data_IF_252419090037
#
_entry.id   IF_252419090037
#
_cell.length_a   1.000
_cell.length_b   1.000
_cell.length_c   1.000
_cell.angle_alpha   90.00
_cell.angle_beta   90.00
_cell.angle_gamma   90.00
#
_symmetry.space_group_name_H-M   'P 1'
#
loop_
_entity.id
_entity.type
_entity.pdbx_description
1 polymer ?
#
# COMPACT_ATOMS: atom_id res chain seq x y z
N UNK A 1 3.40 -3.68 1.53
CA UNK A 1 2.28 -4.26 0.80
C UNK A 1 1.32 -5.02 1.50
N UNK A 2 0.49 -5.89 0.71
CA UNK A 2 -0.60 -6.45 1.31
C UNK A 2 -1.74 -6.00 2.03
N UNK A 3 -2.47 -6.38 2.52
CA UNK A 3 -3.89 -5.89 3.65
C UNK A 3 -3.21 -5.60 5.10
N UNK A 4 -3.29 -5.01 5.80
CA UNK A 4 -3.76 -4.84 7.27
C UNK A 4 -5.14 -5.45 7.88
N UNK A 5 -5.20 -6.38 9.08
CA UNK A 5 -6.05 -7.25 9.72
C UNK A 5 -5.87 -6.58 11.03
N UNK A 6 -7.67 -5.73 11.47
CA UNK A 6 -7.69 -5.24 12.58
C UNK A 6 -8.53 -6.28 13.70
N UNK A 7 -8.15 -6.66 14.22
CA UNK A 7 -8.85 -7.64 15.11
C UNK A 7 -9.85 -7.43 15.83
N UNK A 8 -11.35 -8.23 15.47
CA UNK A 8 -12.55 -8.01 16.33
C UNK A 8 -12.41 -8.08 17.52
N UNK A 9 -12.21 -9.83 17.71
CA UNK A 9 -11.95 -10.62 18.67
C UNK A 9 -10.85 -11.80 18.06
N UNK A 10 -10.73 -13.17 18.45
CA UNK A 10 -9.63 -14.19 18.49
C UNK A 10 -9.65 -15.05 17.20
N UNK A 11 -11.38 -14.80 16.28
CA UNK A 11 -11.53 -15.19 15.03
C UNK A 11 -12.02 -14.31 14.09
N UNK A 12 -12.07 -13.16 14.11
CA UNK A 12 -12.86 -11.58 13.43
C UNK A 12 -12.57 -10.80 13.16
N UNK A 13 -12.23 -10.53 12.25
CA UNK A 13 -11.36 -9.07 12.00
C UNK A 13 -11.81 -8.32 10.62
N UNK A 14 -11.63 -6.76 10.44
CA UNK A 14 -11.41 -5.84 9.28
C UNK A 14 -10.09 -5.94 8.44
N UNK A 15 -10.76 -6.40 7.72
CA UNK A 15 -9.39 -6.03 6.40
C UNK A 15 -9.82 -5.73 5.00
N UNK A 16 -8.83 -4.89 4.73
CA UNK A 16 -9.04 -4.46 2.78
C UNK A 16 -8.92 -5.73 1.60
N UNK A 17 -9.19 -5.87 0.55
CA UNK A 17 -9.58 -6.84 -0.52
C UNK A 17 -8.05 -6.91 -1.41
N UNK A 18 -7.09 -6.60 -0.33
CA UNK A 18 -5.93 -6.66 -1.52
C UNK A 18 -5.12 -7.77 -1.22
N UNK A 19 -4.84 -8.10 -2.68
CA UNK A 19 -3.48 -9.51 -2.96
C UNK A 19 -2.56 -9.23 -2.53
N UNK A 20 -1.96 -8.36 -2.52
CA UNK A 20 -0.54 -7.98 -2.45
C UNK A 20 0.21 -8.00 -3.47
N UNK A 21 -0.71 -8.89 -4.85
CA UNK A 21 -0.14 -8.89 -6.50
C UNK A 21 0.74 -8.02 -6.67
N UNK A 22 -0.02 -6.18 -6.83
CA UNK A 22 1.20 -5.49 -7.51
C UNK A 22 2.18 -5.10 -6.47
N UNK A 23 2.43 -4.76 -5.10
CA UNK A 23 3.46 -4.75 -4.33
C UNK A 23 4.56 -5.85 -4.21
N UNK A 24 4.12 -6.96 -4.90
CA UNK A 24 5.08 -8.13 -4.99
C UNK A 24 6.08 -8.10 -6.62
N UNK A 25 5.24 -7.63 -7.50
CA UNK A 25 5.68 -6.90 -8.43
C UNK A 25 6.64 -6.06 -8.80
N UNK A 26 6.06 -5.31 -7.61
CA UNK A 26 6.88 -3.93 -7.68
C UNK A 26 8.05 -4.04 -6.72
N UNK A 27 8.20 -5.10 -5.88
CA UNK A 27 9.46 -5.93 -5.55
C UNK A 27 10.24 -6.15 -5.93
N UNK A 28 9.61 -7.02 -6.90
CA UNK A 28 10.55 -7.99 -8.10
C UNK A 28 11.38 -7.11 -9.08
N UNK A 29 10.81 -6.11 -9.29
CA UNK A 29 11.14 -5.53 -10.05
C UNK A 29 12.21 -4.32 -9.55
N UNK A 30 12.16 -3.97 -8.90
CA UNK A 30 13.09 -3.31 -7.47
C UNK A 30 14.25 -4.06 -7.63
N UNK A 31 14.13 -5.43 -7.25
CA UNK A 31 15.51 -6.37 -7.06
C UNK A 31 16.13 -7.08 -8.38
N UNK A 32 15.03 -7.18 -9.60
CA UNK A 32 15.68 -7.00 -10.95
C UNK A 32 16.39 -5.77 -11.15
N UNK A 33 16.49 -4.73 -11.13
CA UNK A 33 17.17 -3.32 -11.01
C UNK A 33 18.72 -3.52 -10.41
N UNK A 34 18.09 -4.55 -9.61
CA UNK A 34 19.53 -4.39 -8.54
C UNK A 34 19.67 -3.79 -7.36
N UNK A 35 18.50 -3.27 -6.83
CA UNK A 35 18.04 -3.02 -5.16
C UNK A 35 17.97 -3.57 -4.28
N UNK A 36 18.28 -3.10 -3.53
CA UNK A 36 18.26 -3.70 -1.98
C UNK A 36 16.95 -3.50 -1.52
N UNK A 37 15.72 -4.64 -1.49
CA UNK A 37 14.43 -4.18 -1.09
C UNK A 37 14.25 -4.74 0.77
N UNK A 38 14.01 -3.88 1.39
CA UNK A 38 13.10 -4.41 2.38
C UNK A 38 11.64 -4.31 1.79
N UNK A 39 11.47 -5.63 2.20
CA UNK A 39 9.21 -5.42 2.18
C UNK A 39 8.72 -5.58 3.47
N UNK A 40 7.74 -5.08 4.27
CA UNK A 40 6.77 -4.78 4.90
C UNK A 40 5.43 -5.59 4.37
N UNK A 41 4.75 -6.71 4.84
CA UNK A 41 3.96 -6.55 4.05
C UNK A 41 2.68 -7.16 5.48
N UNK A 42 1.69 -6.62 5.38
CA UNK A 42 0.79 -7.80 5.97
C UNK A 42 0.52 -8.87 5.44
N UNK A 43 -1.27 -9.18 5.44
CA UNK A 43 -2.15 -10.19 4.49
C UNK A 43 -2.25 -10.39 3.10
N UNK A 44 -1.22 -11.51 2.19
CA UNK A 44 -0.94 -11.74 1.39
C UNK A 44 -1.42 -12.86 0.66
N UNK A 45 -1.91 -13.24 -0.89
CA UNK A 45 -1.65 -13.95 -1.53
C UNK A 45 -1.08 -14.44 -2.46
N UNK A 46 0.60 -14.43 -2.06
CA UNK A 46 1.30 -14.67 -3.46
C UNK A 46 2.75 -14.76 -2.94
N UNK A 47 3.58 -15.44 -3.33
CA UNK A 47 4.63 -15.71 -2.74
C UNK A 47 5.73 -14.63 -3.11
N UNK A 48 6.26 -14.47 -1.66
CA UNK A 48 7.40 -13.93 -2.05
C UNK A 48 9.01 -13.91 -2.49
N UNK A 49 10.09 -13.30 -2.87
CA UNK A 49 10.61 -13.33 -3.62
C UNK A 49 11.80 -13.05 -2.29
N UNK A 50 12.66 -14.31 -2.23
CA UNK A 50 13.77 -14.44 -1.28
C UNK A 50 15.11 -13.36 -0.80
N UNK A 51 14.60 -12.92 -1.99
CA UNK A 51 15.85 -12.12 -2.30
C UNK A 51 15.61 -10.64 -1.39
N UNK A 52 14.35 -10.31 -0.73
CA UNK A 52 14.22 -9.35 -0.09
C UNK A 52 14.46 -9.71 1.10
N UNK A 53 14.56 -8.31 2.00
CA UNK A 53 13.91 -9.07 3.60
C UNK A 53 12.86 -8.65 3.70
N UNK A 54 12.42 -9.60 4.29
CA UNK A 54 10.84 -9.52 4.03
C UNK A 54 10.34 -9.47 6.01
N UNK A 55 9.55 -8.59 6.26
CA UNK A 55 9.29 -8.16 7.40
C UNK A 55 7.95 -8.35 7.06
N UNK A 56 6.84 -9.33 7.93
CA UNK A 56 5.57 -9.99 8.19
C UNK A 56 5.09 -9.01 9.57
N UNK A 57 4.05 -8.64 9.06
CA UNK A 57 3.16 -7.46 10.18
C UNK A 57 1.67 -7.72 9.89
N UNK A 58 0.74 -7.88 11.04
CA UNK A 58 -0.60 -8.03 11.08
C UNK A 58 -1.57 -6.74 10.88
N UNK A 59 -1.53 -5.59 12.01
CA UNK A 59 -2.41 -4.53 12.15
C UNK A 59 -1.63 -3.33 11.34
N UNK A 60 -2.54 -2.46 11.21
CA UNK A 60 -1.92 -1.13 10.70
C UNK A 60 -0.98 -0.56 11.52
N UNK A 61 -1.07 -0.76 13.07
CA UNK A 61 -0.32 -0.68 13.96
C UNK A 61 1.17 -0.68 14.10
N UNK A 62 1.45 -2.47 13.50
CA UNK A 62 2.76 -2.96 13.34
C UNK A 62 2.98 -2.96 11.93
N UNK A 63 2.47 -2.48 11.13
CA UNK A 63 3.08 -1.83 9.84
C UNK A 63 3.55 -0.66 10.24
N UNK A 64 2.79 0.17 10.64
CA UNK A 64 3.69 1.87 11.33
C UNK A 64 4.96 1.89 11.78
N UNK A 65 4.89 0.67 13.39
CA UNK A 65 6.15 0.53 13.66
C UNK A 65 7.43 -0.06 12.74
N UNK A 66 7.28 -0.80 12.20
CA UNK A 66 7.91 -2.07 11.26
C UNK A 66 8.68 -0.72 10.06
N UNK A 67 7.63 -0.07 9.54
CA UNK A 67 8.31 0.98 8.80
C UNK A 67 9.00 2.05 9.07
N UNK A 68 8.63 2.73 10.34
CA UNK A 68 9.47 3.80 11.14
C UNK A 68 10.80 3.17 11.54
N UNK A 69 10.83 2.07 11.95
CA UNK A 69 11.84 1.07 12.10
C UNK A 69 13.16 0.73 11.22
N UNK A 70 12.61 1.02 10.48
CA UNK A 70 13.42 0.13 8.89
C UNK A 70 13.81 1.61 7.71
N UNK A 71 13.10 2.66 7.90
CA UNK A 71 12.72 4.00 6.76
C UNK A 71 14.05 4.50 6.91
N UNK A 72 14.74 4.71 7.56
CA UNK A 72 15.98 5.89 7.81
C UNK A 72 16.96 5.05 6.78
N UNK A 73 17.63 5.88 6.13
CA UNK A 73 18.76 5.52 4.99
C UNK A 73 18.36 4.35 3.55
N UNK A 74 16.85 4.37 3.08
CA UNK A 74 16.48 4.17 2.39
C UNK A 74 16.18 5.23 1.46
N UNK A 75 16.15 5.03 -0.09
CA UNK A 75 16.55 5.83 -0.69
C UNK A 75 15.35 6.00 -1.41
N UNK A 76 14.51 4.82 -1.43
CA UNK A 76 12.53 5.28 -1.73
C UNK A 76 12.24 4.39 -1.07
N UNK A 77 10.96 5.13 -0.90
CA UNK A 77 9.57 4.16 -0.09
C UNK A 77 8.72 4.23 -1.01
N UNK A 78 7.68 3.25 -0.89
CA UNK A 78 6.50 2.45 -2.19
C UNK A 78 5.63 2.03 -0.92
N UNK A 79 4.48 3.37 -0.81
CA UNK A 79 3.64 2.85 -0.01
C UNK A 79 2.55 1.86 -0.38
N UNK A 80 2.63 1.03 -1.12
CA UNK A 80 1.04 0.30 -1.73
C UNK A 80 0.73 -0.82 -1.37
N UNK A 81 1.00 -0.45 0.48
CA UNK A 81 -0.53 -1.72 1.06
C UNK A 81 -1.62 -1.16 1.31
N UNK A 82 -2.71 -1.47 1.14
CA UNK A 82 -4.11 -1.65 1.74
C UNK A 82 -4.15 -1.23 3.26
N UNK A 83 -3.28 -0.47 3.94
CA UNK A 83 -3.50 -0.14 4.99
C UNK A 83 -5.16 0.06 5.47
N UNK A 84 -5.56 -0.35 6.83
CA UNK A 84 -7.15 -0.39 7.08
C UNK A 84 -6.77 1.23 7.75
N UNK A 85 -7.94 2.08 6.98
CA UNK A 85 -8.27 4.04 7.89
C UNK A 85 -8.30 3.73 9.59
N UNK A 86 -8.95 2.53 9.69
CA UNK A 86 -9.62 2.19 11.23
C UNK A 86 -9.25 0.69 11.68
N UNK A 87 -9.47 1.10 13.15
CA UNK A 87 -9.02 -0.16 14.05
C UNK A 87 -10.15 -0.13 14.83
N UNK A 88 -9.95 -1.78 15.67
CA UNK A 88 -11.14 -2.00 16.58
C UNK A 88 -11.06 -1.04 17.76
N UNK A 89 -11.70 -0.33 18.41
CA UNK A 89 -11.26 0.26 19.32
C UNK A 89 -11.22 -0.81 20.89
N UNK A 90 -11.90 -1.38 20.72
CA UNK A 90 -12.21 -2.56 22.14
C UNK A 90 -12.18 -3.64 21.70
N UNK A 91 -10.63 -4.01 21.29
CA UNK A 91 -10.40 -5.63 21.29
C UNK A 91 -10.97 -6.97 21.89
N UNK A 92 -12.07 -7.75 21.49
CA UNK A 92 -12.38 -8.66 22.53
C UNK A 92 -11.39 -9.49 22.79
N UNK A 93 -11.45 -10.07 24.26
CA UNK A 93 -10.04 -11.15 24.24
C UNK A 93 -11.04 -12.68 24.12
N UNK A 94 -12.24 -13.05 23.97
CA UNK A 94 -13.38 -13.59 23.53
C UNK A 94 -13.86 -13.85 22.35
N UNK A 95 -14.16 -14.85 21.37
CA UNK A 95 -14.98 -14.54 20.94
C UNK A 95 -16.78 -14.12 21.00
N UNK A 96 -17.11 -13.21 20.25
CA UNK A 96 -18.14 -12.76 20.74
C UNK A 96 -19.10 -13.76 20.09
N UNK A 97 -20.04 -13.59 21.36
CA UNK A 97 -21.25 -15.10 20.91
C UNK A 97 -22.13 -14.48 19.80
N UNK A 98 -23.08 -15.17 19.38
CA UNK A 98 -24.33 -14.40 18.91
C UNK A 98 -25.36 -14.10 19.90
N UNK A 99 -25.61 -13.10 19.43
CA UNK A 99 -26.68 -12.51 20.81
C UNK A 99 -28.01 -11.93 19.90
N UNK A 100 -29.65 -12.14 20.23
CA UNK A 100 -30.34 -11.22 19.91
C UNK A 100 -30.53 -9.88 19.71
N UNK A 101 -29.20 -8.94 20.19
CA UNK A 101 -28.85 -7.76 19.95
C UNK A 101 -28.44 -7.52 18.57
N UNK A 102 -27.97 -6.81 18.20
CA UNK A 102 -27.22 -6.00 17.21
C UNK A 102 -25.19 -5.60 17.88
N UNK A 103 -24.91 -5.97 16.77
CA UNK A 103 -23.65 -5.70 17.12
C UNK A 103 -23.03 -4.60 17.07
N UNK A 104 -22.51 -3.86 17.93
CA UNK A 104 -22.07 -2.24 17.22
C UNK A 104 -20.34 -2.38 17.66
N UNK A 105 -20.04 -1.91 16.84
CA UNK A 105 -18.13 -2.26 16.98
C UNK A 105 -17.92 -0.80 16.57
N UNK A 106 -16.94 -0.06 17.77
CA UNK A 106 -16.48 0.99 17.87
C UNK A 106 -15.06 1.01 17.07
N UNK A 107 -15.13 1.86 15.85
CA UNK A 107 -13.40 2.04 15.66
C UNK A 107 -12.88 3.58 15.85
N UNK A 108 -11.38 3.36 15.72
CA UNK A 108 -10.45 4.54 16.18
C UNK A 108 -9.47 4.68 14.74
N UNK A 109 -9.63 6.02 14.24
CA UNK A 109 -8.60 6.35 12.70
C UNK A 109 -7.47 5.45 13.27
N UNK A 110 -6.42 5.07 12.42
CA UNK A 110 -4.72 4.37 12.01
C UNK A 110 -4.21 5.90 12.20
N UNK A 111 -2.63 5.39 12.51
CA UNK A 111 -1.58 6.82 11.15
C UNK A 111 -2.00 6.52 10.25
N UNK A 112 -1.55 7.49 9.36
CA UNK A 112 -1.00 7.51 7.82
C UNK A 112 0.41 7.01 7.58
N UNK A 113 0.49 5.54 7.44
CA UNK A 113 2.11 5.66 7.12
C UNK A 113 2.88 6.56 6.64
N UNK A 114 2.07 6.74 5.41
CA UNK A 114 2.85 7.41 4.03
C UNK A 114 2.87 8.94 4.01
N UNK A 115 2.15 9.64 5.21
CA UNK A 115 1.87 10.60 5.65
C UNK A 115 3.26 10.82 6.73
N UNK A 116 3.34 10.39 7.45
CA UNK A 116 4.16 10.22 8.68
C UNK A 116 5.51 10.01 8.09
N UNK A 117 5.53 9.47 7.30
CA UNK A 117 7.03 9.16 6.60
C UNK A 117 7.35 10.46 6.06
N UNK A 118 6.46 10.93 5.18
CA UNK A 118 6.72 12.41 4.13
C UNK A 118 6.98 13.64 5.50
N UNK A 119 6.85 13.25 6.40
CA UNK A 119 7.07 14.21 8.00
C UNK A 119 8.76 14.27 8.24
N UNK A 120 9.05 13.33 7.75
CA UNK A 120 10.48 12.89 8.76
C UNK A 120 11.79 14.20 8.04
N UNK A 121 12.32 14.95 8.85
CA UNK A 121 13.82 15.57 8.26
C UNK A 121 14.52 15.15 7.36
N UNK A 122 14.50 14.02 7.04
CA UNK A 122 15.29 12.98 6.10
C UNK A 122 14.53 11.70 5.70
N UNK A 123 13.16 12.36 5.02
CA UNK A 123 12.72 11.66 4.46
C UNK A 123 13.26 10.60 3.51
N UNK A 124 12.97 9.55 2.53
CA UNK A 124 13.35 9.05 1.36
C UNK A 124 12.47 9.80 0.28
N UNK A 125 12.63 9.60 -1.16
CA UNK A 125 11.38 9.54 -2.33
C UNK A 125 10.43 8.94 -1.99
N UNK A 126 9.08 9.69 -1.59
CA UNK A 126 8.02 8.76 -1.20
C UNK A 126 7.21 8.39 -2.48
N UNK A 127 6.78 7.59 -2.57
CA UNK A 127 5.68 6.73 -3.53
C UNK A 127 4.62 6.54 -3.10
N UNK A 128 3.38 7.15 -3.37
CA UNK A 128 2.34 6.61 -2.40
C UNK A 128 1.87 6.06 -4.06
N UNK A 129 0.63 5.10 -3.39
CA UNK A 129 -0.81 4.45 -4.38
C UNK A 129 -1.82 4.82 -3.73
N UNK A 130 -2.55 4.69 -4.72
CA UNK A 130 -4.21 5.41 -4.60
C UNK A 130 -5.00 4.04 -5.65
N UNK A 131 -6.56 3.57 -4.94
CA UNK A 131 -7.85 3.41 -6.10
C UNK A 131 -8.29 4.04 -5.66
N UNK A 132 -8.68 4.72 -6.85
CA UNK A 132 -9.95 5.64 -7.51
C UNK A 132 -10.98 4.92 -8.28
N UNK A 133 -12.50 5.89 -7.84
CA UNK A 133 -13.74 4.75 -8.74
C UNK A 133 -14.06 5.84 -9.53
N UNK A 134 -14.04 7.40 -9.14
CA UNK A 134 -14.32 8.41 -9.46
C UNK A 134 -13.16 9.73 -9.45
N UNK A 135 -13.97 10.65 -10.15
CA UNK A 135 -12.54 11.92 -10.18
C UNK A 135 -11.49 11.65 -9.67
N UNK A 136 -10.75 10.46 -10.72
CA UNK A 136 -9.59 9.99 -10.60
C UNK A 136 -8.39 10.91 -10.36
N UNK A 137 -7.89 11.85 -11.49
CA UNK A 137 -6.46 12.94 -11.52
C UNK A 137 -6.79 13.66 -10.24
N UNK A 138 -8.16 14.52 -9.72
CA UNK A 138 -8.04 15.47 -9.28
C UNK A 138 -8.07 14.94 -7.63
N UNK A 139 -8.42 14.07 -7.22
CA UNK A 139 -8.63 13.12 -6.28
C UNK A 139 -7.32 12.60 -5.62
N UNK A 140 -6.38 12.25 -6.83
CA UNK A 140 -4.82 11.69 -6.89
C UNK A 140 -4.05 13.04 -7.07
N UNK A 141 -4.30 14.22 -7.14
CA UNK A 141 -3.42 15.44 -7.57
C UNK A 141 -3.67 16.07 -5.69
N UNK A 142 -4.65 16.13 -4.96
CA UNK A 142 -4.87 16.22 -3.25
C UNK A 142 -4.56 15.62 -2.98
N UNK A 143 -4.23 14.07 -2.90
CA UNK A 143 -3.48 13.10 -2.38
C UNK A 143 -2.07 13.56 -2.65
N UNK A 144 -1.60 13.70 -3.33
CA UNK A 144 0.10 13.97 -3.94
C UNK A 144 0.20 15.22 -2.87
N UNK A 145 -0.76 16.20 -2.90
CA UNK A 145 -0.39 17.32 -2.52
C UNK A 145 -0.79 17.06 -0.84
N UNK A 146 -1.80 16.63 -0.05
CA UNK A 146 -1.99 16.39 1.11
C UNK A 146 -0.87 15.27 2.05
N UNK A 147 -0.36 14.08 1.13
CA UNK A 147 0.56 13.53 1.56
C UNK A 147 1.57 14.16 1.39
N UNK A 148 2.18 15.03 0.96
CA UNK A 148 3.16 15.45 0.46
C UNK A 148 4.43 14.26 -0.12
N UNK A 149 4.04 13.24 -0.86
CA UNK A 149 4.59 12.70 -1.49
C UNK A 149 5.23 13.28 -2.96
N UNK A 150 6.23 12.55 -3.18
CA UNK A 150 7.06 12.85 -4.41
C UNK A 150 6.26 12.50 -5.66
N UNK A 151 5.74 11.49 -5.74
CA UNK A 151 4.82 10.70 -6.97
C UNK A 151 3.53 10.00 -6.29
N UNK A 152 2.88 9.77 -6.77
CA UNK A 152 1.29 8.78 -6.44
C UNK A 152 1.08 8.00 -7.97
N UNK A 153 1.26 6.39 -7.77
CA UNK A 153 0.67 5.37 -8.59
C UNK A 153 -0.93 5.38 -8.82
N UNK A 154 -1.66 6.02 -9.41
CA UNK A 154 -2.71 5.75 -9.33
C UNK A 154 -3.53 4.74 -9.96
N UNK A 155 -3.95 3.63 -9.83
CA UNK A 155 -4.79 2.88 -10.42
C UNK A 155 -6.45 3.29 -10.50
N UNK A 156 -6.99 2.82 -11.88
CA UNK A 156 -8.39 3.27 -11.59
C UNK A 156 -9.09 1.78 -11.51
N UNK A 157 -9.41 1.82 -10.61
CA UNK A 157 -10.59 0.59 -10.56
C UNK A 157 -12.38 0.28 -10.67
N UNK A 158 -12.56 1.55 -11.36
CA UNK A 158 -13.91 1.62 -11.72
C UNK A 158 -14.02 0.71 -12.79
N UNK A 159 -13.29 0.11 -13.57
CA UNK A 159 -13.27 -1.07 -14.15
C UNK A 159 -13.32 -1.89 -13.91
N UNK A 160 -14.35 -2.90 -13.82
CA UNK A 160 -14.39 -4.49 -13.32
C UNK A 160 -13.33 -5.36 -13.65
N UNK A 161 -12.71 -4.90 -14.48
CA UNK A 161 -11.77 -6.35 -14.77
C UNK A 161 -10.07 -5.73 -14.48
N UNK A 162 -10.49 -4.43 -13.54
CA UNK A 162 -9.11 -3.71 -13.41
C UNK A 162 -9.05 -4.08 -12.40
N UNK A 163 -7.60 -4.16 -11.18
CA UNK A 163 -7.82 -3.95 -10.20
C UNK A 163 -7.05 -5.08 -8.91
N UNK A 164 -7.98 -5.03 -7.67
CA UNK A 164 -7.17 -5.93 -6.47
C UNK A 164 -7.20 -7.44 -6.84
N UNK A 165 -8.03 -7.97 -7.81
CA UNK A 165 -7.86 -9.24 -7.76
C UNK A 165 -7.54 -9.77 -9.13
N UNK A 166 -7.16 -9.03 -10.36
CA UNK A 166 -7.28 -8.90 -11.62
C UNK A 166 -5.82 -9.66 -11.98
N UNK A 167 -5.19 -9.93 -13.24
CA UNK A 167 -3.59 -10.23 -13.17
C UNK A 167 -3.05 -8.97 -14.03
N UNK A 168 -4.42 -7.89 -14.49
CA UNK A 168 -3.71 -7.01 -15.34
C UNK A 168 -3.98 -5.80 -14.44
N UNK A 169 -3.17 -4.83 -14.61
CA UNK A 169 -3.80 -3.46 -14.29
C UNK A 169 -3.50 -2.18 -15.33
N UNK A 170 -3.64 -1.12 -15.21
CA UNK A 170 -3.20 0.39 -15.84
C UNK A 170 -2.76 0.71 -14.56
N UNK A 171 -1.88 2.09 -15.33
CA UNK A 171 -1.54 2.80 -13.61
C UNK A 171 -1.46 4.27 -14.49
N UNK A 172 -1.49 5.41 -13.84
CA UNK A 172 -1.00 6.90 -14.00
C UNK A 172 -0.29 7.05 -13.10
N UNK A 173 1.07 7.27 -13.35
CA UNK A 173 2.01 8.08 -12.09
C UNK A 173 1.63 9.75 -12.38
N UNK A 174 1.74 9.75 -11.37
CA UNK A 174 1.62 11.56 -10.83
C UNK A 174 2.55 11.68 -10.23
N UNK A 175 3.41 13.37 -10.57
CA UNK A 175 4.08 13.94 -9.86
C UNK A 175 3.48 15.51 -9.91
N UNK A 176 4.46 16.45 -9.19
CA UNK A 176 3.94 17.79 -8.98
C UNK A 176 3.88 18.37 -10.52
N UNK A 177 4.34 17.75 -11.48
CA UNK A 177 4.82 18.68 -12.69
C UNK A 177 4.15 17.85 -13.78
N UNK A 178 4.53 16.54 -13.88
CA UNK A 178 4.01 15.79 -15.14
C UNK A 178 2.93 14.37 -14.29
N UNK A 179 2.42 13.17 -15.76
CA UNK A 179 1.58 13.00 -15.54
C UNK A 179 1.79 11.61 -16.54
N UNK A 180 2.39 10.45 -16.30
CA UNK A 180 2.54 9.90 -17.27
C UNK A 180 1.30 8.30 -17.18
N UNK A 181 0.82 8.07 -18.12
CA UNK A 181 0.02 6.81 -18.23
C UNK A 181 0.76 5.50 -18.63
N UNK A 182 0.62 4.43 -18.09
CA UNK A 182 1.15 3.05 -18.38
C UNK A 182 -0.10 2.27 -18.99
N UNK A 183 -0.18 1.97 -20.15
CA UNK A 183 -1.21 1.18 -20.64
C UNK A 183 -0.90 -0.45 -20.20
N UNK A 184 -2.77 -0.82 -20.09
CA UNK A 184 -2.91 -2.53 -19.32
C UNK A 184 -1.76 -3.44 -19.84
N UNK A 185 -1.48 -4.06 -18.86
CA UNK A 185 -0.45 -4.86 -19.11
C UNK A 185 -0.33 -5.96 -18.00
N UNK A 186 -0.17 -6.76 -17.59
CA UNK A 186 0.22 -7.87 -16.41
C UNK A 186 1.14 -6.78 -15.66
N UNK A 187 0.72 -7.61 -13.97
CA UNK A 187 1.49 -6.45 -13.29
C UNK A 187 3.04 -6.95 -12.91
N UNK A 188 3.72 -7.63 -13.49
CA UNK A 188 5.12 -7.57 -13.70
C UNK A 188 5.65 -7.13 -14.35
N UNK A 189 5.06 -7.16 -15.89
CA UNK A 189 5.27 -6.03 -16.67
C UNK A 189 5.64 -4.61 -16.52
N UNK A 190 4.27 -3.98 -15.93
CA UNK A 190 3.54 -3.12 -15.18
C UNK A 190 4.66 -2.46 -14.42
N UNK A 191 4.81 -3.38 -12.55
CA UNK A 191 6.45 -3.34 -12.00
C UNK A 191 7.68 -2.77 -12.95
N UNK A 192 7.60 -3.55 -13.83
CA UNK A 192 9.19 -3.42 -14.22
C UNK A 192 9.26 -1.62 -15.21
N UNK A 193 8.07 -1.51 -15.66
CA UNK A 193 7.78 -0.21 -16.31
C UNK A 193 7.98 0.82 -15.19
N UNK A 194 6.76 0.85 -14.14
CA UNK A 194 6.89 1.74 -12.69
C UNK A 194 8.60 1.97 -12.39
N UNK A 195 9.24 0.68 -11.82
CA UNK A 195 9.94 0.78 -11.15
C UNK A 195 11.03 1.52 -12.59
N UNK A 196 11.80 1.39 -13.72
CA UNK A 196 11.99 1.94 -14.44
C UNK A 196 11.99 3.54 -15.02
N UNK A 197 10.68 4.10 -14.76
CA UNK A 197 10.39 5.58 -14.89
C UNK A 197 10.70 5.87 -13.63
N UNK A 198 10.28 5.56 -12.75
CA UNK A 198 10.42 6.02 -11.19
C UNK A 198 12.23 6.30 -10.78
N UNK A 199 13.10 5.24 -11.17
CA UNK A 199 14.56 5.34 -11.33
C UNK A 199 15.08 6.72 -12.14
N UNK A 200 14.47 6.59 -13.41
CA UNK A 200 14.70 7.93 -14.05
C UNK A 200 14.05 8.92 -13.66
N UNK A 201 13.56 9.11 -12.80
CA UNK A 201 12.84 10.35 -12.31
C UNK A 201 13.60 11.03 -10.80
N UNK A 202 14.24 9.63 -10.22
CA UNK A 202 14.28 9.91 -8.52
C UNK A 202 16.31 9.63 -8.10
N UNK A 203 15.92 8.84 -9.56
CA UNK A 203 17.84 8.72 -9.37
C UNK A 203 18.51 8.95 -10.39
#
# INVERSE_FOLDING_TARGET
MGATIEAIDPVRYLSNHSSGKMGSALADACIEAGAQVTLVHGNISVTLNQKAQIISVISAKEMYQSVMDNIVGQDIFIACAAVSDYSIKNIAKNKIKKSEKTLILELTPTKDILQEVCKLTKKPVCIGFAAETQNLTENAKNKLKNKGCDAIILNDVSKHDLGFKSDENEVLILTPENSIKIEKNSKQKLGRKIIKILSEQFL
#
